data_IF_812888835465
#
_entry.id   IF_812888835465
#
_cell.length_a   1.000
_cell.length_b   1.000
_cell.length_c   1.000
_cell.angle_alpha   90.00
_cell.angle_beta   90.00
_cell.angle_gamma   90.00
#
_symmetry.space_group_name_H-M   'P 1'
#
loop_
_entity.id
_entity.type
_entity.pdbx_description
1 polymer ?
#
# COMPACT_ATOMS: atom_id res chain seq x y z
N UNK A 1 -23.24 -20.96 -86.67
CA UNK A 1 -23.93 -20.30 -85.67
C UNK A 1 -23.05 -21.04 -84.03
N UNK A 2 -21.99 -20.33 -83.91
CA UNK A 2 -21.14 -20.81 -82.85
C UNK A 2 -21.45 -19.52 -81.53
N UNK A 3 -21.75 -20.55 -80.48
CA UNK A 3 -21.76 -19.72 -79.27
C UNK A 3 -20.80 -19.53 -78.67
N UNK A 4 -20.88 -18.46 -78.33
CA UNK A 4 -19.66 -18.57 -77.36
C UNK A 4 -19.75 -18.50 -75.82
N UNK A 5 -19.40 -18.97 -75.12
CA UNK A 5 -19.49 -18.98 -73.17
C UNK A 5 -18.54 -18.44 -72.53
N UNK A 6 -19.04 -17.33 -72.04
CA UNK A 6 -18.43 -16.45 -71.12
C UNK A 6 -18.23 -17.00 -69.70
N UNK A 7 -16.48 -17.63 -69.17
CA UNK A 7 -16.50 -17.92 -68.03
C UNK A 7 -16.19 -16.91 -67.37
N UNK A 8 -17.63 -16.02 -66.24
CA UNK A 8 -17.15 -15.31 -65.32
C UNK A 8 -16.81 -15.89 -63.96
N UNK A 9 -14.94 -15.87 -63.88
CA UNK A 9 -14.66 -16.26 -62.34
C UNK A 9 -14.73 -14.85 -61.23
N UNK A 10 -15.98 -15.22 -60.15
CA UNK A 10 -15.48 -14.45 -59.52
C UNK A 10 -14.48 -14.54 -58.44
N UNK A 11 -13.75 -13.92 -58.41
CA UNK A 11 -12.86 -14.10 -57.30
C UNK A 11 -13.31 -13.35 -55.88
N UNK A 12 -13.54 -14.49 -54.97
CA UNK A 12 -14.48 -14.49 -53.24
C UNK A 12 -12.95 -13.65 -52.81
N UNK A 13 -12.88 -12.35 -52.38
CA UNK A 13 -12.31 -12.01 -51.25
C UNK A 13 -12.54 -12.34 -50.02
N UNK A 14 -12.24 -13.25 -49.42
CA UNK A 14 -12.10 -13.76 -48.35
C UNK A 14 -11.63 -12.73 -47.34
N UNK A 15 -12.45 -11.31 -46.79
CA UNK A 15 -11.76 -10.79 -45.60
C UNK A 15 -11.58 -11.25 -44.79
N UNK A 16 -10.33 -11.68 -44.04
CA UNK A 16 -10.10 -12.03 -42.83
C UNK A 16 -10.68 -11.35 -41.75
N UNK A 17 -11.71 -11.74 -41.00
CA UNK A 17 -11.81 -10.90 -39.69
C UNK A 17 -10.40 -11.35 -38.64
N UNK A 18 -9.62 -9.97 -38.66
CA UNK A 18 -8.49 -10.25 -37.82
C UNK A 18 -9.22 -9.48 -36.28
N UNK A 19 -9.72 -10.44 -35.55
CA UNK A 19 -9.98 -10.72 -34.27
C UNK A 19 -9.10 -9.72 -33.22
N UNK A 20 -9.08 -8.65 -33.02
CA UNK A 20 -8.69 -7.78 -32.12
C UNK A 20 -8.77 -8.36 -30.48
N UNK A 21 -7.53 -8.95 -30.80
CA UNK A 21 -7.14 -10.66 -29.58
C UNK A 21 -7.00 -9.04 -28.23
N UNK A 22 -8.68 -9.13 -28.04
CA UNK A 22 -8.79 -8.49 -26.39
C UNK A 22 -7.77 -8.51 -25.22
N UNK A 23 -6.88 -7.60 -24.88
CA UNK A 23 -6.13 -7.92 -23.75
C UNK A 23 -6.72 -8.67 -22.76
N UNK A 24 -5.92 -9.21 -21.17
CA UNK A 24 -6.51 -10.00 -20.40
C UNK A 24 -6.53 -8.92 -19.33
N UNK A 25 -7.47 -8.83 -18.73
CA UNK A 25 -8.03 -7.95 -17.67
C UNK A 25 -7.14 -8.46 -16.51
N UNK A 26 -6.68 -7.43 -15.57
CA UNK A 26 -6.24 -7.44 -14.14
C UNK A 26 -6.98 -6.48 -13.55
N UNK A 27 -8.01 -7.56 -12.45
CA UNK A 27 -9.16 -6.73 -11.55
C UNK A 27 -8.14 -6.33 -10.47
N UNK A 28 -8.51 -4.94 -9.75
CA UNK A 28 -7.99 -4.86 -8.66
C UNK A 28 -8.72 -4.09 -8.02
N UNK A 29 -8.77 -5.17 -6.39
CA UNK A 29 -9.58 -4.68 -5.11
C UNK A 29 -8.98 -3.27 -4.70
N UNK A 30 -9.48 -2.17 -4.38
CA UNK A 30 -8.42 -1.65 -3.43
C UNK A 30 -9.54 -0.46 -2.74
N UNK A 31 -9.33 -0.15 -1.60
CA UNK A 31 -10.11 0.75 -0.72
C UNK A 31 -10.10 1.77 -1.96
N UNK A 32 -11.59 2.79 -1.32
CA UNK A 32 -12.17 4.09 -2.35
C UNK A 32 -10.83 5.05 -1.98
N UNK A 33 -10.71 5.17 -0.89
CA UNK A 33 -9.45 6.67 -0.22
C UNK A 33 -8.01 5.97 -0.20
N UNK A 34 -8.14 5.07 -0.85
CA UNK A 34 -6.42 4.30 -0.81
C UNK A 34 -5.67 4.75 -1.26
N UNK A 35 -4.34 5.28 -1.06
CA UNK A 35 -3.03 6.19 -1.60
C UNK A 35 -2.91 5.38 -2.69
N UNK A 36 -2.60 3.83 -2.56
CA UNK A 36 -2.54 2.97 -4.03
C UNK A 36 -3.43 3.41 -5.82
N UNK A 37 -4.32 4.49 -5.05
CA UNK A 37 -5.32 4.31 -6.35
C UNK A 37 -4.44 5.71 -7.30
N UNK A 38 -3.63 6.01 -6.83
CA UNK A 38 -2.53 7.42 -7.43
C UNK A 38 -1.75 6.29 -8.39
N UNK A 39 -0.99 5.37 -8.10
CA UNK A 39 -0.33 4.77 -8.93
C UNK A 39 -1.58 3.87 -10.23
N UNK A 40 -2.24 3.46 -9.56
CA UNK A 40 -3.02 2.99 -10.77
C UNK A 40 -3.99 3.53 -11.37
N UNK A 41 -4.23 4.60 -11.42
CA UNK A 41 -4.65 5.83 -11.69
C UNK A 41 -3.48 6.71 -12.36
N UNK A 42 -2.40 6.24 -12.80
CA UNK A 42 -1.48 6.78 -13.52
C UNK A 42 -1.02 5.88 -14.20
N UNK A 43 -1.11 4.10 -13.96
CA UNK A 43 -0.87 3.27 -14.89
C UNK A 43 -1.99 3.41 -16.24
N UNK A 44 -3.28 4.02 -16.00
CA UNK A 44 -4.57 3.65 -16.55
C UNK A 44 -4.49 5.09 -17.42
N UNK A 45 -4.17 6.34 -17.19
CA UNK A 45 -4.13 7.51 -17.35
C UNK A 45 -3.00 7.81 -18.91
N UNK A 46 -1.80 6.72 -18.48
CA UNK A 46 -0.70 6.88 -19.33
C UNK A 46 -1.24 5.50 -20.41
N UNK A 47 -2.00 4.26 -20.06
CA UNK A 47 -1.67 3.23 -21.15
C UNK A 47 -0.76 2.26 -20.89
N UNK A 48 -0.01 2.00 -19.68
CA UNK A 48 0.92 1.42 -19.25
C UNK A 48 0.41 0.12 -19.19
N UNK A 49 -0.55 -0.20 -18.46
CA UNK A 49 -1.41 -1.35 -18.39
C UNK A 49 -1.36 -1.92 -19.87
N UNK A 50 -1.73 -1.53 -20.95
CA UNK A 50 -2.22 -1.78 -22.48
C UNK A 50 -0.22 -2.01 -23.27
N UNK A 51 0.30 -0.90 -22.54
CA UNK A 51 2.01 -1.07 -22.97
C UNK A 51 1.99 -2.73 -22.20
N UNK A 52 2.21 -3.07 -20.91
CA UNK A 52 2.36 -3.90 -20.52
C UNK A 52 1.58 -5.40 -21.03
N UNK A 53 0.68 -5.20 -21.68
CA UNK A 53 -0.02 -6.26 -22.25
C UNK A 53 -1.40 -7.09 -21.45
N UNK A 54 -2.31 -6.17 -20.89
CA UNK A 54 -3.15 -5.77 -19.91
C UNK A 54 -4.00 -4.86 -20.21
N UNK A 55 -5.27 -4.97 -19.62
CA UNK A 55 -6.10 -3.66 -19.49
C UNK A 55 -6.73 -3.89 -17.39
N UNK A 56 -5.98 -2.82 -17.13
CA UNK A 56 -6.61 -2.42 -15.77
C UNK A 56 -7.70 -2.20 -15.11
N UNK A 57 -8.44 -3.06 -14.37
CA UNK A 57 -9.95 -2.58 -13.88
C UNK A 57 -9.52 -2.33 -12.27
N UNK A 58 -10.03 -1.27 -11.80
CA UNK A 58 -10.31 -0.93 -10.93
C UNK A 58 -11.56 -0.91 -9.98
N UNK A 59 -11.51 -2.02 -8.74
CA UNK A 59 -12.64 -2.11 -8.05
C UNK A 59 -12.99 -1.48 -6.77
N UNK A 60 -13.70 -0.60 -7.07
CA UNK A 60 -13.41 0.55 -5.64
C UNK A 60 -14.26 -0.26 -4.56
N UNK A 61 -13.66 -0.40 -3.25
CA UNK A 61 -14.65 -1.01 -2.05
C UNK A 61 -14.54 0.17 -1.01
N UNK A 62 -15.53 -0.52 0.34
CA UNK A 62 -15.51 0.48 1.31
C UNK A 62 -14.25 0.03 2.38
N UNK A 63 -13.97 -0.92 2.63
CA UNK A 63 -13.51 -1.42 3.53
C UNK A 63 -12.14 -2.41 3.10
N UNK A 64 -11.25 -3.13 3.69
CA UNK A 64 -10.07 -4.23 3.69
C UNK A 64 -11.19 -5.83 3.77
N UNK A 65 -11.74 -5.49 4.13
CA UNK A 65 -12.64 -6.82 4.45
C UNK A 65 -13.31 -7.33 3.01
N UNK A 66 -14.53 -6.14 2.54
CA UNK A 66 -14.90 -6.43 1.34
C UNK A 66 -13.63 -6.72 0.26
N UNK A 67 -12.23 -6.31 0.81
CA UNK A 67 -11.26 -6.22 -0.77
C UNK A 67 -10.91 -8.29 -0.84
N UNK A 68 -11.05 -8.29 0.42
CA UNK A 68 -10.74 -9.85 0.88
C UNK A 68 -10.82 -10.23 0.47
N UNK A 69 -12.30 -10.37 0.38
CA UNK A 69 -13.78 -11.11 -0.05
C UNK A 69 -13.48 -11.45 -1.26
N UNK A 70 -13.36 -10.30 -1.91
CA UNK A 70 -13.55 -10.05 -3.89
C UNK A 70 -11.84 -11.02 -4.10
N UNK A 71 -10.96 -10.79 -3.49
CA UNK A 71 -9.65 -11.97 -4.03
C UNK A 71 -10.05 -13.18 -3.91
N UNK A 72 -10.68 -13.16 -2.33
CA UNK A 72 -10.75 -14.46 -2.06
C UNK A 72 -11.67 -15.35 -3.12
N UNK A 73 -12.80 -14.49 -3.34
CA UNK A 73 -13.99 -14.99 -3.85
C UNK A 73 -14.02 -15.16 -5.56
N UNK A 74 -12.70 -14.68 -6.01
CA UNK A 74 -12.45 -14.43 -7.45
C UNK A 74 -13.17 -13.45 -8.38
N UNK A 75 -13.72 -12.68 -7.80
CA UNK A 75 -14.18 -11.25 -8.02
C UNK A 75 -12.74 -10.13 -8.38
N UNK A 76 -11.64 -10.49 -7.95
CA UNK A 76 -10.76 -9.44 -8.04
C UNK A 76 -9.61 -10.32 -8.21
N UNK A 77 -8.07 -9.94 -8.84
CA UNK A 77 -7.45 -10.89 -8.97
C UNK A 77 -6.17 -10.08 -8.31
N UNK A 78 -6.18 -9.34 -7.29
CA UNK A 78 -5.71 -8.95 -6.56
C UNK A 78 -5.95 -7.52 -5.39
N UNK A 79 -5.50 -7.39 -4.31
CA UNK A 79 -5.75 -6.54 -3.51
C UNK A 79 -4.73 -5.76 -2.82
N UNK A 80 -4.66 -4.65 -1.61
CA UNK A 80 -3.36 -4.56 -1.43
C UNK A 80 -3.56 -4.85 0.28
N UNK A 81 -2.46 -5.49 1.22
CA UNK A 81 -2.38 -5.56 2.47
C UNK A 81 -0.86 -5.10 3.02
N UNK A 82 -0.42 -5.39 4.24
CA UNK A 82 0.63 -5.26 4.54
C UNK A 82 1.21 -6.78 4.50
N UNK A 83 2.35 -7.16 4.33
CA UNK A 83 2.97 -8.46 4.20
C UNK A 83 2.59 -9.76 5.62
N UNK A 84 2.73 -9.01 6.78
CA UNK A 84 2.28 -9.25 7.79
C UNK A 84 1.21 -10.21 8.36
N UNK A 85 0.01 -9.81 7.31
CA UNK A 85 -1.50 -10.29 7.27
C UNK A 85 -1.27 -11.15 6.15
N UNK A 86 -0.08 -10.88 5.07
CA UNK A 86 -0.49 -12.15 3.99
C UNK A 86 0.29 -13.18 4.44
N UNK A 87 1.28 -13.20 5.46
CA UNK A 87 2.40 -13.83 6.04
C UNK A 87 1.40 -14.76 6.82
N UNK A 88 0.41 -14.08 7.60
CA UNK A 88 -0.50 -14.94 8.52
C UNK A 88 -1.37 -15.70 7.54
N UNK A 89 -1.86 -15.16 6.84
CA UNK A 89 -2.97 -16.29 5.60
C UNK A 89 -1.97 -17.00 5.07
N UNK A 90 -0.99 -16.48 4.88
CA UNK A 90 -0.06 -18.09 4.21
C UNK A 90 0.17 -19.27 4.81
N UNK A 91 0.36 -18.67 6.06
CA UNK A 91 0.77 -19.81 7.52
C UNK A 91 -0.61 -20.14 7.71
N UNK A 92 -1.95 -20.20 7.47
CA UNK A 92 -3.11 -20.93 7.43
C UNK A 92 -3.38 -21.56 6.37
N UNK A 93 -2.53 -21.54 5.63
CA UNK A 93 -2.77 -22.42 4.28
C UNK A 93 -3.28 -21.26 2.76
N UNK A 94 -3.55 -20.01 2.93
CA UNK A 94 -4.30 -19.78 2.02
C UNK A 94 -3.14 -19.37 1.04
N UNK A 95 -3.34 -19.42 -0.54
CA UNK A 95 -2.60 -19.52 -1.65
C UNK A 95 -2.57 -18.02 -2.10
N UNK A 96 -1.80 -17.03 -1.40
CA UNK A 96 -1.09 -15.62 -1.22
C UNK A 96 0.08 -15.46 -1.08
N UNK A 97 0.39 -14.79 -2.23
CA UNK A 97 1.66 -14.16 -2.16
C UNK A 97 1.44 -12.38 -2.38
N UNK A 98 2.68 -11.87 -1.88
CA UNK A 98 3.24 -10.38 -1.69
C UNK A 98 3.84 -9.41 -2.68
N UNK A 99 3.31 -8.51 -3.41
CA UNK A 99 4.24 -8.01 -3.91
C UNK A 99 4.99 -6.27 -3.77
N UNK A 100 5.84 -6.21 -3.41
CA UNK A 100 6.00 -5.22 -2.49
C UNK A 100 5.69 -3.67 -3.34
N UNK A 101 5.20 -2.65 -2.52
CA UNK A 101 4.62 -1.58 -3.08
C UNK A 101 4.95 -0.13 -2.62
N UNK A 102 4.65 -0.44 -1.33
CA UNK A 102 5.21 1.05 -0.18
C UNK A 102 5.40 0.21 0.95
N UNK A 103 6.80 1.36 1.15
CA UNK A 103 7.75 1.68 2.46
C UNK A 103 6.74 3.01 3.45
N UNK A 104 6.50 3.61 2.72
CA UNK A 104 5.76 4.55 3.39
C UNK A 104 4.92 4.05 4.82
N UNK A 105 5.44 4.89 5.94
CA UNK A 105 4.59 4.82 7.47
C UNK A 105 4.26 5.91 7.80
N UNK A 106 3.20 6.08 8.93
CA UNK A 106 3.06 6.69 9.56
C UNK A 106 4.32 7.61 10.51
N UNK A 107 3.38 7.94 11.48
CA UNK A 107 4.57 8.51 12.95
C UNK A 107 3.57 9.54 14.06
N UNK A 108 4.42 9.94 14.70
CA UNK A 108 3.63 10.69 15.55
C UNK A 108 3.87 12.03 15.59
N UNK A 109 2.55 13.17 15.20
CA UNK A 109 2.13 14.53 15.54
C UNK A 109 2.00 14.83 16.71
N UNK A 110 2.64 16.37 16.82
CA UNK A 110 1.50 17.41 17.80
C UNK A 110 1.49 18.50 17.30
N UNK A 111 0.41 19.06 18.33
CA UNK A 111 0.47 20.46 17.85
C UNK A 111 1.62 21.38 18.20
N UNK A 112 1.81 22.57 16.96
CA UNK A 112 2.55 23.64 16.56
C UNK A 112 2.98 23.67 17.88
N UNK A 113 2.71 24.48 18.69
CA UNK A 113 2.72 24.78 20.44
C UNK A 113 3.20 23.85 21.15
N UNK A 114 3.41 22.87 20.77
CA UNK A 114 3.57 21.41 21.52
C UNK A 114 5.07 21.89 22.20
N UNK A 115 5.25 21.98 23.70
CA UNK A 115 6.85 21.60 24.35
C UNK A 115 7.47 20.33 24.41
N UNK A 116 6.36 19.12 23.77
CA UNK A 116 7.28 18.30 23.53
C UNK A 116 8.31 17.91 22.42
N UNK A 117 9.20 16.92 22.78
CA UNK A 117 11.03 16.83 22.19
C UNK A 117 10.82 15.33 21.88
N UNK A 118 9.98 14.18 22.67
CA UNK A 118 9.82 13.12 23.08
C UNK A 118 8.71 12.28 23.22
N UNK A 119 8.53 11.09 23.26
CA UNK A 119 7.36 9.99 23.68
C UNK A 119 7.41 10.61 24.84
N UNK A 120 8.38 10.58 25.66
CA UNK A 120 8.43 10.88 26.93
C UNK A 120 7.47 11.84 27.47
N UNK A 121 7.24 12.98 26.40
CA UNK A 121 6.74 14.29 27.07
C UNK A 121 5.12 14.21 26.58
N UNK A 122 4.80 12.63 26.70
CA UNK A 122 3.28 12.93 25.95
C UNK A 122 2.52 11.97 27.60
N UNK A 123 3.41 11.48 28.47
CA UNK A 123 2.90 11.10 29.88
C UNK A 123 1.78 11.99 30.19
N UNK A 124 0.95 11.15 30.72
CA UNK A 124 -0.34 11.51 31.63
C UNK A 124 -0.97 12.28 30.04
N UNK A 125 -0.60 12.58 28.89
CA UNK A 125 -1.12 13.18 28.39
C UNK A 125 -2.74 12.22 26.94
N UNK A 126 -3.39 12.28 26.41
CA UNK A 126 -4.13 11.81 25.65
C UNK A 126 -3.89 12.08 24.16
N UNK A 127 -3.46 10.31 23.57
CA UNK A 127 -3.19 10.12 22.27
C UNK A 127 -4.35 9.85 21.11
N UNK A 128 -4.46 9.79 20.03
CA UNK A 128 -5.21 9.46 18.90
C UNK A 128 -4.31 8.58 18.04
N UNK A 129 -5.14 7.62 18.10
CA UNK A 129 -4.40 6.87 17.19
C UNK A 129 -5.25 5.66 16.00
N UNK A 130 -4.86 6.20 14.45
CA UNK A 130 -5.46 5.57 13.72
C UNK A 130 -4.95 3.95 13.97
N UNK A 131 -6.20 3.30 13.91
CA UNK A 131 -6.55 1.51 13.38
C UNK A 131 -7.52 1.09 15.22
N UNK A 132 -6.61 0.27 15.19
CA UNK A 132 -6.58 -0.56 16.47
C UNK A 132 -5.63 -0.62 17.07
N UNK A 133 -6.17 -1.18 18.72
CA UNK A 133 -4.77 -1.80 19.52
C UNK A 133 -3.87 -2.66 18.78
N UNK A 134 -4.02 -3.35 17.70
CA UNK A 134 -2.87 -3.99 16.39
C UNK A 134 -2.35 -3.49 15.97
N UNK A 135 -2.30 -2.14 15.52
CA UNK A 135 -1.92 -1.24 14.41
C UNK A 135 -0.43 -1.68 15.12
N UNK A 136 0.11 -1.77 13.38
CA UNK A 136 1.73 -1.57 13.49
C UNK A 136 2.56 -0.66 13.96
N UNK A 137 2.15 0.60 13.22
CA UNK A 137 2.86 1.76 13.89
C UNK A 137 2.98 1.79 15.30
N UNK A 138 1.71 1.37 15.88
CA UNK A 138 0.98 1.92 17.43
C UNK A 138 2.27 1.06 18.32
N UNK A 139 2.45 -0.70 17.82
CA UNK A 139 3.05 -1.59 18.13
C UNK A 139 4.85 -1.46 18.39
N UNK A 140 5.04 -0.81 17.06
CA UNK A 140 6.27 -0.17 17.10
C UNK A 140 6.87 0.82 18.21
N UNK A 141 5.85 2.01 17.84
CA UNK A 141 6.02 3.12 18.94
C UNK A 141 6.21 2.84 20.22
N UNK A 142 5.45 1.25 20.56
CA UNK A 142 5.19 1.31 22.47
C UNK A 142 6.79 0.99 22.39
N UNK A 143 6.91 -0.41 21.45
CA UNK A 143 8.37 -1.32 21.70
C UNK A 143 9.19 -0.22 21.94
N UNK A 144 9.69 0.87 21.25
CA UNK A 144 10.22 2.39 21.30
C UNK A 144 10.49 2.67 22.13
N UNK A 145 9.20 3.61 22.81
CA UNK A 145 9.36 3.80 24.07
C UNK A 145 9.72 3.27 24.95
N UNK A 146 9.34 1.76 25.21
CA UNK A 146 9.70 0.81 26.43
C UNK A 146 11.37 1.17 26.10
N UNK A 147 12.10 0.76 25.23
CA UNK A 147 13.46 0.54 24.82
C UNK A 147 14.22 1.71 25.52
N UNK A 148 13.61 2.93 24.51
CA UNK A 148 14.66 4.06 24.79
C UNK A 148 14.02 5.09 26.45
N UNK A 149 13.15 4.58 26.82
CA UNK A 149 12.93 6.37 27.96
C UNK A 149 12.16 5.12 29.20
N UNK A 150 12.23 4.07 28.79
CA UNK A 150 11.84 2.58 29.62
C UNK A 150 10.19 3.02 30.59
N UNK A 151 9.61 3.75 29.05
CA UNK A 151 7.90 3.23 29.50
C UNK A 151 7.05 3.16 28.45
N UNK A 152 5.95 2.74 29.53
CA UNK A 152 4.96 2.09 28.76
C UNK A 152 4.09 2.45 28.35
N UNK A 153 4.08 3.08 26.93
CA UNK A 153 3.32 4.45 25.98
C UNK A 153 1.70 3.79 26.45
N UNK A 154 1.21 2.65 26.71
CA UNK A 154 -0.38 1.96 26.67
C UNK A 154 -0.52 2.73 28.33
N UNK A 155 0.46 2.24 29.06
CA UNK A 155 0.25 2.51 30.36
C UNK A 155 -0.03 3.83 30.84
N UNK A 156 0.90 4.84 30.34
CA UNK A 156 1.37 5.89 30.88
C UNK A 156 0.66 7.19 29.27
N UNK A 157 -0.45 6.79 28.70
CA UNK A 157 -1.16 7.87 28.12
C UNK A 157 -2.69 7.24 28.31
N UNK A 158 -3.42 8.24 27.51
CA UNK A 158 -4.80 7.93 27.59
C UNK A 158 -5.28 7.17 25.90
N UNK A 159 -5.39 6.51 25.59
CA UNK A 159 -5.74 6.27 23.72
C UNK A 159 -6.90 6.03 23.37
N UNK A 160 -7.32 6.95 22.50
CA UNK A 160 -8.31 6.82 21.73
C UNK A 160 -8.05 6.36 20.02
N UNK A 161 -8.67 5.39 19.81
CA UNK A 161 -8.60 4.26 18.76
C UNK A 161 -9.93 5.18 17.69
N UNK A 162 -9.61 5.02 16.65
CA UNK A 162 -10.30 5.29 15.90
C UNK A 162 -9.99 4.91 14.04
N UNK A 163 -10.90 5.73 13.24
CA UNK A 163 -10.68 5.72 11.69
C UNK A 163 -9.92 7.23 11.47
N UNK A 164 -9.03 6.50 10.21
CA UNK A 164 -7.60 7.79 10.07
C UNK A 164 -8.65 8.88 9.70
N UNK A 165 -9.76 9.30 9.60
CA UNK A 165 -10.07 10.56 9.05
C UNK A 165 -10.88 11.27 10.37
N UNK A 166 -10.84 10.81 11.81
CA UNK A 166 -11.37 10.74 12.83
C UNK A 166 -10.35 11.29 13.51
N UNK A 167 -9.18 10.66 13.73
CA UNK A 167 -8.10 11.06 14.25
C UNK A 167 -7.66 12.02 13.64
N UNK A 168 -7.66 12.54 12.30
CA UNK A 168 -6.93 13.42 11.96
C UNK A 168 -7.96 14.70 12.22
N UNK A 169 -9.17 14.57 12.74
CA UNK A 169 -10.01 15.74 12.17
C UNK A 169 -10.01 15.84 14.13
N UNK A 170 -10.01 15.32 15.27
CA UNK A 170 -9.72 15.63 16.12
C UNK A 170 -8.47 15.86 16.86
N UNK A 171 -7.11 15.65 15.91
CA UNK A 171 -6.09 16.02 16.12
C UNK A 171 -5.62 17.76 15.41
N UNK A 172 -6.28 18.10 14.42
CA UNK A 172 -6.42 19.44 14.14
C UNK A 172 -7.37 20.12 15.17
N UNK A 173 -8.30 19.45 15.66
CA UNK A 173 -9.18 20.08 16.80
C UNK A 173 -8.33 20.63 18.08
N UNK A 174 -7.06 19.88 18.28
CA UNK A 174 -6.53 20.04 19.55
C UNK A 174 -6.87 19.39 20.53
N UNK A 175 -7.45 18.03 20.46
CA UNK A 175 -8.21 17.14 21.23
C UNK A 175 -6.83 16.06 21.89
N UNK A 176 -5.89 15.87 21.23
CA UNK A 176 -4.65 15.46 21.79
C UNK A 176 -3.40 15.45 21.86
N UNK A 177 -2.64 15.17 22.71
CA UNK A 177 -1.23 15.74 23.25
C UNK A 177 -0.76 15.42 21.76
N UNK A 178 -0.43 14.17 21.35
CA UNK A 178 -0.05 13.40 20.12
C UNK A 178 -1.14 12.92 19.53
N UNK A 179 -1.19 12.62 18.41
CA UNK A 179 -1.87 11.79 17.17
C UNK A 179 -0.86 11.04 16.05
N UNK A 180 -1.23 9.67 16.47
CA UNK A 180 -0.62 8.37 15.48
C UNK A 180 -1.24 8.58 14.04
N UNK A 181 -1.03 8.79 12.73
CA UNK A 181 -2.11 8.54 11.74
C UNK A 181 -1.38 7.62 10.77
N UNK A 182 -1.69 6.88 9.65
CA UNK A 182 -1.23 6.39 8.63
C UNK A 182 -0.73 7.58 8.02
N UNK A 183 0.29 7.37 6.99
CA UNK A 183 1.24 8.27 6.36
C UNK A 183 0.57 9.63 5.46
N UNK A 184 -0.39 9.42 4.86
CA UNK A 184 -1.39 10.31 4.24
C UNK A 184 -2.28 11.39 4.60
N UNK A 185 -2.74 10.63 6.20
CA UNK A 185 -3.19 11.79 6.92
C UNK A 185 -1.97 12.49 7.77
N UNK A 186 -0.85 11.82 8.13
CA UNK A 186 0.69 12.41 9.09
C UNK A 186 0.69 13.41 7.85
N UNK A 187 0.98 13.47 6.78
CA UNK A 187 1.25 14.07 5.60
C UNK A 187 0.49 15.36 5.66
N UNK A 188 -0.84 16.11 5.45
CA UNK A 188 -2.08 16.63 5.74
C UNK A 188 -1.77 16.76 7.17
N UNK A 189 -1.62 16.51 8.53
CA UNK A 189 -1.13 17.09 9.53
C UNK A 189 -0.13 17.84 9.48
N UNK A 190 1.29 17.57 9.00
CA UNK A 190 2.61 18.25 9.32
C UNK A 190 2.05 19.63 8.37
N UNK A 191 1.33 19.40 7.15
CA UNK A 191 0.98 20.42 5.75
C UNK A 191 -0.35 21.44 6.92
N UNK A 192 -0.67 21.18 7.91
CA UNK A 192 -2.00 21.91 8.22
C UNK A 192 -0.87 22.68 9.60
N UNK A 193 0.38 22.61 9.52
CA UNK A 193 1.12 22.93 10.86
C UNK A 193 1.69 21.99 12.07
N UNK A 194 0.82 20.91 11.88
CA UNK A 194 1.58 19.67 12.96
C UNK A 194 3.30 19.68 13.10
N UNK A 195 3.53 19.48 14.28
CA UNK A 195 5.19 18.95 14.11
C UNK A 195 5.27 17.38 14.03
N UNK A 196 5.96 16.99 13.34
CA UNK A 196 6.26 15.37 14.02
C UNK A 196 7.51 15.27 14.84
N UNK A 197 7.28 14.32 15.79
CA UNK A 197 8.02 13.91 16.86
C UNK A 197 8.61 13.13 16.36
N UNK A 198 8.16 11.98 15.98
CA UNK A 198 8.77 10.57 15.81
C UNK A 198 8.49 9.70 14.37
N UNK A 199 8.96 9.76 13.49
CA UNK A 199 8.39 8.70 12.54
C UNK A 199 8.80 7.32 13.05
N UNK A 200 7.71 6.37 12.20
CA UNK A 200 7.44 5.25 12.67
C UNK A 200 8.83 4.24 12.13
N UNK A 201 8.86 4.80 10.98
CA UNK A 201 10.69 4.70 10.69
C UNK A 201 11.82 4.70 11.76
N UNK A 202 12.03 6.13 11.96
CA UNK A 202 12.85 6.46 13.18
C UNK A 202 12.87 5.45 14.08
N UNK A 203 11.52 5.00 14.51
CA UNK A 203 11.80 4.63 15.45
C UNK A 203 12.18 2.96 15.43
N UNK A 204 11.73 2.29 14.17
CA UNK A 204 11.84 1.18 13.89
C UNK A 204 13.59 0.67 13.84
N UNK A 205 14.06 1.61 13.33
CA UNK A 205 15.78 1.74 13.22
C UNK A 205 16.53 1.76 14.47
N UNK A 206 15.64 2.52 15.42
CA UNK A 206 16.05 2.42 16.43
C UNK A 206 16.44 1.04 17.19
N UNK A 207 14.86 0.68 16.99
CA UNK A 207 14.80 -1.05 17.40
C UNK A 207 15.60 -1.83 16.61
N UNK A 208 16.48 -1.67 15.52
CA UNK A 208 17.02 -2.52 14.30
C UNK A 208 16.27 -3.16 13.56
N UNK A 209 15.28 -2.94 13.07
CA UNK A 209 14.69 -3.02 12.45
C UNK A 209 14.79 -2.39 10.92
N UNK A 210 14.80 -2.97 9.75
CA UNK A 210 15.41 -2.61 8.69
C UNK A 210 13.95 -1.91 8.28
N UNK A 211 14.27 -0.49 7.80
CA UNK A 211 13.07 0.27 6.98
C UNK A 211 12.98 0.26 6.18
N UNK A 212 13.92 -0.34 5.40
CA UNK A 212 13.62 -0.39 3.70
C UNK A 212 12.93 -1.83 3.09
N UNK A 213 12.39 -2.74 4.12
CA UNK A 213 11.59 -3.85 4.07
C UNK A 213 10.24 -3.05 3.55
N UNK A 214 9.74 -3.34 2.78
CA UNK A 214 8.10 -2.45 2.27
C UNK A 214 7.19 -3.23 2.80
N UNK A 215 6.34 -2.06 4.34
CA UNK A 215 5.48 -2.93 4.95
C UNK A 215 4.08 -3.35 3.57
N UNK A 216 4.13 -2.24 2.93
CA UNK A 216 2.12 -2.87 2.18
C UNK A 216 2.89 -2.93 0.62
N UNK A 217 1.78 -4.06 -0.01
CA UNK A 217 2.34 -4.91 -1.06
C UNK A 217 0.68 -4.91 -1.61
N UNK A 218 0.97 -4.96 -3.14
CA UNK A 218 0.08 -6.49 -3.44
C UNK A 218 0.20 -7.37 -2.92
N UNK A 219 -1.07 -7.79 -2.97
CA UNK A 219 -1.38 -9.66 -2.66
C UNK A 219 -2.34 -10.29 -3.48
N UNK A 220 -1.78 -11.24 -4.48
CA UNK A 220 -2.89 -12.05 -5.25
C UNK A 220 -2.52 -13.69 -4.55
N UNK A 221 -3.31 -14.43 -5.46
CA UNK A 221 -2.86 -16.07 -5.61
C UNK A 221 -1.48 -16.39 -6.10
N UNK A 222 -0.76 -17.31 -5.48
CA UNK A 222 0.26 -17.92 -5.95
C UNK A 222 -0.27 -18.16 -7.81
N UNK A 223 -1.35 -18.99 -7.34
CA UNK A 223 -1.64 -19.83 -8.65
C UNK A 223 -2.03 -19.05 -10.01
N UNK A 224 -2.49 -17.96 -9.53
CA UNK A 224 -2.94 -16.72 -10.47
C UNK A 224 -1.07 -16.32 -11.02
N UNK A 225 -0.13 -15.90 -10.44
CA UNK A 225 0.80 -16.07 -11.10
C UNK A 225 1.91 -17.03 -12.06
N UNK A 226 1.54 -18.26 -11.16
CA UNK A 226 1.75 -19.73 -12.07
C UNK A 226 1.45 -19.36 -13.10
N UNK A 227 -0.41 -19.58 -13.22
CA UNK A 227 -1.32 -19.30 -14.08
C UNK A 227 -1.01 -18.19 -15.60
N UNK A 228 -0.37 -17.20 -15.33
CA UNK A 228 -0.66 -15.89 -15.99
C UNK A 228 0.76 -15.25 -15.64
N UNK A 229 2.16 -16.21 -16.20
CA UNK A 229 3.48 -15.12 -16.05
C UNK A 229 3.29 -13.76 -16.64
N UNK A 230 2.79 -14.02 -17.76
CA UNK A 230 3.29 -12.88 -18.37
C UNK A 230 2.24 -11.54 -18.05
N UNK A 231 1.08 -11.86 -17.79
CA UNK A 231 0.38 -10.94 -16.87
C UNK A 231 0.86 -10.33 -15.47
N UNK A 232 1.67 -10.97 -14.59
CA UNK A 232 2.63 -11.03 -13.62
C UNK A 232 3.68 -9.84 -13.63
N UNK A 233 4.46 -10.25 -14.90
CA UNK A 233 5.28 -9.11 -15.34
C UNK A 233 4.47 -8.17 -15.72
N UNK A 234 3.53 -7.99 -16.78
CA UNK A 234 3.24 -7.15 -17.09
C UNK A 234 2.75 -6.05 -16.27
N UNK A 235 1.74 -6.48 -14.78
CA UNK A 235 1.47 -5.76 -13.97
C UNK A 235 2.64 -5.28 -13.09
N UNK A 236 4.12 -6.05 -12.78
CA UNK A 236 4.92 -5.53 -11.89
C UNK A 236 5.67 -4.23 -12.96
N UNK A 237 5.87 -4.29 -14.44
CA UNK A 237 6.49 -3.04 -15.17
C UNK A 237 5.93 -2.49 -15.38
N UNK A 238 4.26 -2.28 -15.12
CA UNK A 238 3.76 -1.34 -14.93
C UNK A 238 3.39 -0.74 -13.81
N UNK A 239 3.71 -1.21 -12.54
CA UNK A 239 3.74 -0.74 -11.83
C UNK A 239 5.07 0.24 -11.47
N UNK A 240 6.16 -0.55 -12.10
CA UNK A 240 7.21 0.25 -11.61
C UNK A 240 7.91 1.65 -13.07
N UNK A 241 7.13 1.63 -13.79
CA UNK A 241 6.95 2.81 -15.08
C UNK A 241 5.92 3.39 -14.25
N UNK A 242 4.88 3.80 -13.79
CA UNK A 242 4.12 4.62 -12.80
C UNK A 242 4.84 5.16 -11.95
N UNK A 243 5.72 4.43 -11.04
CA UNK A 243 6.33 4.59 -9.96
C UNK A 243 7.54 5.80 -10.68
N UNK A 244 7.90 5.31 -11.84
CA UNK A 244 8.83 6.46 -12.21
C UNK A 244 8.58 7.20 -13.20
N UNK A 245 7.46 7.56 -13.12
CA UNK A 245 6.87 8.05 -14.05
C UNK A 245 6.61 9.59 -12.68
N UNK A 246 5.63 9.01 -11.91
CA UNK A 246 5.50 9.91 -10.50
C UNK A 246 6.80 10.66 -9.39
N UNK A 247 7.56 9.85 -9.90
CA UNK A 247 8.78 10.18 -9.22
C UNK A 247 9.97 11.26 -10.01
N UNK A 248 9.73 11.40 -11.40
CA UNK A 248 10.34 11.97 -12.21
C UNK A 248 8.98 13.36 -13.07
N UNK A 249 7.92 13.44 -13.34
CA UNK A 249 7.26 14.29 -13.68
C UNK A 249 6.12 15.11 -13.06
N UNK A 250 6.15 16.29 -12.61
CA UNK A 250 5.01 16.80 -11.90
C UNK A 250 4.06 16.79 -12.80
N UNK A 251 3.41 16.59 -13.81
CA UNK A 251 2.76 16.38 -14.43
C UNK A 251 1.92 15.71 -14.47
N UNK A 252 2.39 14.66 -14.19
CA UNK A 252 1.87 12.86 -13.37
C UNK A 252 1.41 13.64 -12.17
N UNK A 253 1.65 14.24 -11.62
CA UNK A 253 0.84 14.28 -9.98
C UNK A 253 -0.36 15.42 -10.47
N UNK A 254 0.03 16.50 -11.23
CA UNK A 254 -1.21 16.95 -11.38
C UNK A 254 -2.14 16.63 -12.02
N UNK A 255 -2.42 14.99 -12.92
CA UNK A 255 -3.10 14.56 -13.72
C UNK A 255 -4.20 14.06 -12.55
N UNK A 256 -3.04 13.34 -11.38
CA UNK A 256 -3.77 12.57 -10.12
C UNK A 256 -4.18 13.44 -9.44
N UNK A 257 -3.55 14.63 -8.99
CA UNK A 257 -4.32 15.48 -8.21
C UNK A 257 -5.89 15.46 -7.22
N UNK A 258 -6.97 15.46 -8.10
CA UNK A 258 -8.15 15.29 -8.16
C UNK A 258 -8.43 13.59 -6.89
N UNK A 259 -7.49 12.55 -7.50
CA UNK A 259 -7.42 11.59 -6.68
C UNK A 259 -7.00 11.50 -5.25
N UNK A 260 -5.89 12.70 -4.75
CA UNK A 260 -5.08 13.00 -3.65
C UNK A 260 -6.19 13.50 -2.47
N UNK A 261 -6.93 14.22 -2.75
CA UNK A 261 -8.16 15.22 -2.11
C UNK A 261 -6.71 15.84 -0.70
N UNK A 262 -6.27 16.20 -1.37
CA UNK A 262 -5.42 17.31 -0.89
C UNK A 262 -6.03 18.83 -0.87
N UNK A 263 -6.74 19.58 0.26
CA UNK A 263 -7.42 20.96 0.26
C UNK A 263 -6.42 21.94 -0.02
N UNK A 264 -5.18 22.22 0.12
CA UNK A 264 -4.12 23.08 -0.38
C UNK A 264 -3.31 22.67 -0.67
N UNK A 265 -2.01 23.37 -1.79
CA UNK A 265 -0.90 23.02 -2.28
C UNK A 265 0.01 22.60 -1.07
N UNK A 266 -0.03 23.16 -0.12
CA UNK A 266 1.07 22.36 1.35
C UNK A 266 0.54 21.14 1.18
N UNK A 267 -0.58 20.47 0.99
CA UNK A 267 -0.96 19.26 1.35
C UNK A 267 -0.67 18.32 0.60
N UNK A 268 -1.12 18.84 -0.96
CA UNK A 268 -0.68 18.28 -2.29
C UNK A 268 0.53 17.88 -2.21
N UNK A 269 2.07 18.61 -1.83
CA UNK A 269 3.18 18.88 -2.12
C UNK A 269 3.83 18.10 -1.00
N UNK A 270 3.19 18.02 0.14
CA UNK A 270 3.67 16.93 1.03
C UNK A 270 3.36 15.47 0.81
N UNK A 271 2.03 15.44 0.49
CA UNK A 271 1.82 14.03 0.39
C UNK A 271 2.21 13.22 -1.03
N UNK A 272 2.70 14.50 -1.90
CA UNK A 272 3.59 14.15 -3.19
C UNK A 272 4.97 13.59 -2.13
N UNK A 273 5.22 14.45 -1.87
CA UNK A 273 6.71 14.15 -1.18
C UNK A 273 7.17 12.88 -0.17
N UNK A 274 6.35 12.51 0.78
CA UNK A 274 6.36 11.33 1.21
C UNK A 274 5.50 10.15 0.56
N UNK A 275 4.98 10.06 -0.76
CA UNK A 275 4.80 9.35 -1.37
C UNK A 275 6.20 8.57 -2.17
N UNK A 276 7.00 9.60 -2.91
CA UNK A 276 7.80 9.11 -3.36
C UNK A 276 9.26 8.84 -2.59
N UNK A 277 9.25 9.23 -1.21
CA UNK A 277 10.04 8.83 -0.59
C UNK A 277 9.50 7.59 -0.09
N UNK A 278 8.43 7.11 -0.28
CA UNK A 278 7.87 5.51 0.02
C UNK A 278 8.15 4.69 -0.78
N UNK A 279 8.57 4.94 -2.22
CA UNK A 279 8.93 4.30 -2.91
C UNK A 279 10.19 2.93 -2.96
N UNK A 280 9.69 1.99 -2.98
CA UNK A 280 10.30 0.52 -2.60
C UNK A 280 11.58 0.77 -3.20
N UNK A 281 12.95 0.78 -2.89
CA UNK A 281 14.32 0.19 -3.56
C UNK A 281 13.86 -1.12 -4.79
N UNK A 282 15.05 -1.49 -5.46
CA UNK A 282 14.61 -2.50 -6.72
C UNK A 282 15.40 -3.49 -5.88
N UNK A 283 14.93 -4.57 -5.84
CA UNK A 283 15.47 -6.26 -5.74
C UNK A 283 14.41 -6.75 -4.69
N UNK A 284 14.95 -7.70 -4.27
CA UNK A 284 14.37 -8.56 -3.91
C UNK A 284 14.43 -8.61 -2.11
N UNK A 285 12.93 -8.32 -1.44
CA UNK A 285 12.72 -8.12 0.03
C UNK A 285 13.68 -9.19 0.65
N UNK A 286 14.33 -8.39 1.85
CA UNK A 286 15.66 -9.21 2.47
C UNK A 286 14.86 -10.03 3.38
N UNK A 287 14.67 -11.12 3.39
CA UNK A 287 13.65 -12.12 4.33
C UNK A 287 14.67 -12.47 5.65
N UNK A 288 15.79 -12.18 5.71
CA UNK A 288 16.02 -12.54 7.17
C UNK A 288 15.73 -11.02 8.11
N UNK A 289 16.13 -9.58 7.02
CA UNK A 289 14.89 -8.45 8.32
C UNK A 289 13.60 -8.49 8.42
N UNK A 290 12.70 -8.95 7.17
CA UNK A 290 11.28 -9.32 7.39
C UNK A 290 11.21 -10.25 8.50
N UNK A 291 12.20 -11.19 8.84
CA UNK A 291 11.81 -12.24 9.69
C UNK A 291 12.02 -11.76 11.34
N UNK A 292 13.59 -10.50 11.03
CA UNK A 292 13.36 -9.92 12.63
C UNK A 292 12.05 -8.99 12.91
N UNK A 293 11.57 -8.36 11.87
CA UNK A 293 10.11 -7.46 12.11
C UNK A 293 9.33 -8.34 12.21
N UNK A 294 9.10 -9.41 11.87
CA UNK A 294 7.91 -10.35 12.03
C UNK A 294 8.04 -11.45 13.70
N UNK A 295 9.24 -11.34 13.75
CA UNK A 295 9.57 -11.41 15.59
C UNK A 295 9.01 -10.55 16.25
N UNK A 296 9.68 -9.37 16.10
CA UNK A 296 8.98 -8.11 17.14
C UNK A 296 7.59 -8.24 17.21
N UNK A 297 7.03 -8.26 15.86
CA UNK A 297 5.26 -8.21 16.03
C UNK A 297 4.27 -8.98 16.81
N UNK A 298 5.16 -10.69 16.94
CA UNK A 298 5.05 -11.72 17.35
C UNK A 298 4.82 -11.41 18.49
N UNK A 299 6.01 -10.80 19.64
CA UNK A 299 6.44 -10.59 20.66
C UNK A 299 5.28 -9.09 21.23
N UNK A 300 4.99 -8.01 20.29
CA UNK A 300 4.41 -7.28 21.05
C UNK A 300 2.57 -7.52 20.46
N UNK A 301 2.33 -8.62 19.34
CA UNK A 301 0.97 -8.75 19.10
C UNK A 301 0.18 -9.70 19.29
N UNK A 302 1.29 -10.53 19.29
CA UNK A 302 0.69 -12.36 19.78
C UNK A 302 0.14 -12.74 18.38
N UNK A 303 -0.47 -13.76 18.83
CA UNK A 303 -1.07 -15.35 17.87
C UNK A 303 -2.05 -14.04 17.55
N UNK A 304 -2.78 -13.14 18.14
CA UNK A 304 -3.61 -12.15 17.24
C UNK A 304 -3.74 -11.58 16.16
N UNK A 305 -2.14 -11.14 15.65
CA UNK A 305 -1.40 -10.39 15.15
C UNK A 305 -0.96 -11.67 13.64
N UNK A 306 0.07 -11.83 14.35
CA UNK A 306 0.49 -12.90 13.12
C UNK A 306 0.02 -14.57 13.25
N UNK A 307 -0.65 -14.61 13.74
CA UNK A 307 -1.65 -16.31 13.78
C UNK A 307 -0.21 -17.59 14.16
N UNK A 308 -0.57 -18.08 13.44
CA UNK A 308 0.83 -19.10 13.24
C UNK A 308 2.18 -18.46 12.60
N UNK A 309 2.39 -17.26 12.14
CA UNK A 309 3.61 -17.26 11.10
C UNK A 309 4.47 -16.45 12.38
N UNK A 310 5.35 -18.00 12.84
CA UNK A 310 6.71 -17.18 13.46
C UNK A 310 7.65 -17.07 12.87
N UNK A 311 7.87 -16.89 11.67
CA UNK A 311 8.96 -17.28 10.42
C UNK A 311 7.94 -16.72 9.23
N UNK A 312 8.67 -15.94 8.17
CA UNK A 312 8.48 -15.83 6.86
C UNK A 312 8.23 -16.95 6.34
N UNK A 313 6.65 -17.27 6.06
CA UNK A 313 6.22 -17.94 5.36
C UNK A 313 7.17 -18.16 3.53
N UNK A 314 7.51 -19.76 3.38
CA UNK A 314 8.07 -19.72 2.17
C UNK A 314 7.64 -19.12 0.53
N UNK A 315 8.47 -18.75 -0.07
CA UNK A 315 7.54 -17.87 -1.32
C UNK A 315 6.51 -17.22 -1.16
N UNK A 316 6.59 -16.15 0.07
CA UNK A 316 5.64 -15.04 0.58
C UNK A 316 5.96 -14.34 -0.32
N UNK A 317 7.48 -13.88 -0.67
CA UNK A 317 7.24 -12.61 -1.69
C UNK A 317 7.69 -13.18 -2.88
N UNK A 318 7.10 -12.77 -3.77
CA UNK A 318 7.04 -12.74 -5.11
C UNK A 318 7.99 -12.55 -5.90
N UNK A 319 8.92 -13.84 -6.35
CA UNK A 319 9.95 -13.13 -7.44
C UNK A 319 9.18 -12.80 -8.95
N UNK A 320 9.39 -11.37 -8.91
CA UNK A 320 8.62 -10.66 -10.16
C UNK A 320 9.81 -9.95 -11.07
N UNK A 321 10.83 -9.92 -10.73
CA UNK A 321 11.93 -9.28 -11.41
C UNK A 321 12.25 -9.82 -13.46
#
# INVERSE_FOLDING_TARGET
>A
MKALYAFCTALVFAAGVVSADTLPTIRAAVLKIGTVNWELETIRLNGLDKKHGFTLEVQPFADNGATRIAVEGGEADLAVADWIWVARQRAAGKDYVFIPYSKAVGGVVVPADSAASSLKDLAGGKIGIAGGPLDKSWLILRAYAAREYDMDLKADTEQVFGAPPLIFKSALGGDYAGAINFWHFLAKMKASGMKELISVEQAGEALGLDTDTPLLGYYLKESFLNDNPDLAQGLFAASRDAKQLLATSPDAWEAIRPRMNAKTDAQFEQLKSDWIAGIPDRGPVDEDAANTMLALMAELGGAELVGQATTVPQGLFADVE
#
